data_IF_617629361309
#
_entry.id   IF_617629361309
#
_cell.length_a   1.000
_cell.length_b   1.000
_cell.length_c   1.000
_cell.angle_alpha   90.00
_cell.angle_beta   90.00
_cell.angle_gamma   90.00
#
_symmetry.space_group_name_H-M   'P 1'
#
loop_
_entity.id
_entity.type
_entity.pdbx_description
1 polymer ?
#
# COMPACT_ATOMS: atom_id res chain seq x y z
N UNK A 1 -3.82 14.45 -20.02
CA UNK A 1 -3.39 13.83 -18.95
C UNK A 1 -4.64 12.82 -18.79
N UNK A 2 -4.79 12.03 -18.68
CA UNK A 2 -6.14 10.73 -18.53
C UNK A 2 -6.24 10.84 -16.51
N UNK A 3 -7.07 11.48 -16.00
CA UNK A 3 -7.36 11.24 -14.65
C UNK A 3 -7.79 10.17 -14.02
N UNK A 4 -7.09 9.09 -13.79
CA UNK A 4 -7.33 7.79 -13.15
C UNK A 4 -8.97 8.09 -12.26
N UNK A 5 -9.69 7.38 -12.53
CA UNK A 5 -11.03 7.46 -11.36
C UNK A 5 -10.78 6.10 -10.82
N UNK A 6 -10.31 5.93 -9.99
CA UNK A 6 -10.12 5.18 -8.92
C UNK A 6 -11.98 4.58 -7.78
N UNK A 7 -12.54 5.03 -8.65
CA UNK A 7 -13.79 5.05 -7.67
C UNK A 7 -14.97 3.53 -8.92
N UNK A 8 -14.24 3.81 -10.38
CA UNK A 8 -14.63 2.53 -10.86
C UNK A 8 -13.95 0.90 -10.89
N UNK A 9 -14.48 -0.12 -10.91
CA UNK A 9 -13.87 -1.32 -10.57
C UNK A 9 -13.09 -1.57 -11.82
N UNK A 10 -12.27 -0.60 -12.74
CA UNK A 10 -11.38 -1.26 -13.92
C UNK A 10 -10.43 -2.21 -13.38
N UNK A 11 -9.77 -3.07 -14.24
CA UNK A 11 -8.52 -3.49 -14.49
C UNK A 11 -7.88 -2.73 -14.76
N UNK A 12 -7.19 -2.10 -13.71
CA UNK A 12 -5.89 -1.21 -14.25
C UNK A 12 -4.84 -1.81 -15.07
N UNK A 13 -5.37 -1.66 -16.55
CA UNK A 13 -3.91 -1.93 -17.48
C UNK A 13 -2.88 -0.77 -17.04
N UNK A 14 -1.80 -1.33 -16.62
CA UNK A 14 -0.66 -0.14 -16.56
C UNK A 14 -0.23 0.07 -17.69
N UNK A 15 0.07 1.29 -17.83
CA UNK A 15 0.89 1.97 -19.52
C UNK A 15 2.66 1.53 -18.70
N UNK A 16 3.53 1.10 -19.79
CA UNK A 16 4.57 0.83 -19.93
C UNK A 16 5.52 1.42 -19.33
N UNK A 17 5.15 2.59 -17.95
CA UNK A 17 6.46 3.18 -17.57
C UNK A 17 7.33 2.37 -16.09
N UNK A 18 8.66 2.54 -16.46
CA UNK A 18 9.76 1.63 -15.29
C UNK A 18 9.05 1.94 -14.23
N UNK A 19 8.53 3.20 -13.84
CA UNK A 19 8.19 3.02 -12.02
C UNK A 19 6.88 2.96 -11.65
N UNK A 20 7.33 2.10 -10.88
CA UNK A 20 5.68 1.75 -9.75
C UNK A 20 5.17 2.70 -9.24
N UNK A 21 6.21 3.73 -8.17
CA UNK A 21 5.99 4.34 -7.53
C UNK A 21 7.32 6.10 -7.85
N UNK A 22 6.54 7.75 -7.57
CA UNK A 22 7.81 8.64 -7.50
C UNK A 22 7.07 9.23 -6.47
N UNK A 23 8.26 9.53 -5.75
CA UNK A 23 8.39 10.44 -4.78
C UNK A 23 8.71 11.98 -4.70
N UNK A 24 8.45 12.93 -4.41
CA UNK A 24 8.57 14.25 -4.96
C UNK A 24 8.82 15.01 -3.60
N UNK A 25 9.61 15.49 -2.91
CA UNK A 25 9.67 16.78 -1.87
C UNK A 25 8.34 16.21 -0.70
N UNK A 26 8.11 15.06 -0.36
CA UNK A 26 7.91 13.91 0.50
C UNK A 26 8.33 14.95 2.29
N UNK A 27 7.75 15.40 2.58
CA UNK A 27 7.78 15.59 4.26
C UNK A 27 6.71 14.80 5.06
N UNK A 28 6.60 14.64 6.40
CA UNK A 28 5.89 14.00 7.11
C UNK A 28 6.11 14.64 8.46
N UNK A 29 5.08 15.17 9.73
CA UNK A 29 5.02 15.95 10.51
C UNK A 29 4.26 14.83 11.51
N UNK A 30 4.59 14.87 12.70
CA UNK A 30 4.10 14.31 13.83
C UNK A 30 3.75 15.77 15.06
N UNK A 31 2.84 16.13 14.98
CA UNK A 31 2.51 17.57 15.37
C UNK A 31 3.84 18.80 15.08
N UNK A 32 4.35 19.29 15.53
CA UNK A 32 5.20 19.58 15.49
C UNK A 32 6.56 19.37 15.04
N UNK A 33 6.90 18.11 15.09
CA UNK A 33 7.84 17.65 14.76
C UNK A 33 7.98 16.78 13.26
N UNK A 34 9.08 17.30 12.71
CA UNK A 34 9.32 17.20 11.19
C UNK A 34 10.01 15.90 11.37
N UNK A 35 9.70 14.94 11.14
CA UNK A 35 9.99 13.01 11.03
C UNK A 35 10.61 12.56 9.42
N UNK A 36 10.07 13.35 8.00
CA UNK A 36 10.65 13.13 7.30
C UNK A 36 10.93 14.60 6.42
N UNK A 37 11.88 14.88 5.97
CA UNK A 37 12.61 16.23 5.75
C UNK A 37 13.10 15.96 3.76
N UNK A 38 11.96 16.55 3.61
CA UNK A 38 11.97 16.50 1.64
C UNK A 38 12.97 15.37 1.02
N UNK A 39 12.33 13.92 1.05
CA UNK A 39 12.40 13.20 0.44
C UNK A 39 12.09 13.30 -0.97
N UNK A 40 12.66 13.13 -1.99
CA UNK A 40 13.04 12.17 -3.28
C UNK A 40 13.35 11.29 -3.86
N UNK A 41 12.61 10.08 -3.68
CA UNK A 41 12.58 8.98 -4.48
C UNK A 41 11.67 8.22 -5.64
N UNK A 42 12.55 7.38 -6.59
CA UNK A 42 11.86 6.45 -7.13
C UNK A 42 11.91 4.66 -7.09
N UNK A 43 10.70 4.31 -7.31
CA UNK A 43 10.76 2.70 -7.08
C UNK A 43 10.49 2.18 -8.44
N UNK A 44 11.63 1.31 -9.34
CA UNK A 44 11.45 0.34 -9.98
C UNK A 44 10.04 -0.19 -10.26
N UNK A 45 9.43 -0.68 -11.37
CA UNK A 45 8.34 -1.84 -11.50
C UNK A 45 9.04 -3.28 -11.37
N UNK A 46 8.50 -4.26 -10.40
CA UNK A 46 8.96 -5.42 -10.54
C UNK A 46 10.29 -5.66 -10.02
N UNK A 47 10.75 -4.94 -9.42
CA UNK A 47 12.32 -4.56 -8.50
C UNK A 47 12.21 -4.50 -6.83
N UNK A 48 13.03 -5.15 -5.97
CA UNK A 48 12.87 -4.83 -4.54
C UNK A 48 13.97 -3.99 -4.35
N UNK A 49 13.49 -2.76 -3.34
CA UNK A 49 13.96 -2.27 -2.81
C UNK A 49 14.08 -2.20 -1.47
N UNK A 50 15.51 -2.46 -0.95
CA UNK A 50 15.47 -2.09 0.62
C UNK A 50 16.24 -0.61 0.94
N UNK A 51 15.45 -0.22 1.96
CA UNK A 51 15.62 0.79 2.87
C UNK A 51 16.25 0.18 4.14
N UNK A 52 17.56 1.13 4.39
CA UNK A 52 18.58 1.08 5.51
C UNK A 52 18.65 1.52 6.10
N UNK A 53 18.79 1.89 7.60
CA UNK A 53 19.49 2.89 8.37
C UNK A 53 19.33 2.93 9.94
N UNK A 54 19.81 3.47 10.90
CA UNK A 54 19.58 3.56 12.03
C UNK A 54 18.18 3.04 12.49
N UNK A 55 17.61 2.23 14.00
CA UNK A 55 16.08 2.83 14.59
C UNK A 55 15.86 4.06 14.68
N UNK A 56 14.55 4.61 14.23
CA UNK A 56 14.25 5.95 14.66
C UNK A 56 14.59 6.76 13.61
N UNK A 57 15.26 6.56 12.32
CA UNK A 57 15.55 7.29 10.76
C UNK A 57 14.49 8.06 9.87
N UNK A 58 13.33 7.10 10.33
CA UNK A 58 11.92 7.29 9.41
C UNK A 58 11.33 6.53 8.80
N UNK A 59 12.15 5.25 8.40
CA UNK A 59 11.62 4.35 7.27
C UNK A 59 10.77 3.68 7.41
N UNK A 60 9.99 3.57 8.84
CA UNK A 60 8.29 3.06 8.95
C UNK A 60 7.84 4.59 8.89
N UNK A 61 7.66 5.45 8.71
CA UNK A 61 7.13 6.67 8.74
C UNK A 61 6.93 7.21 7.13
N UNK A 62 8.36 6.84 6.91
CA UNK A 62 8.36 6.64 5.17
C UNK A 62 6.94 5.68 4.33
N UNK A 63 7.63 4.36 5.04
CA UNK A 63 6.93 3.09 4.01
C UNK A 63 5.24 3.90 4.49
N UNK A 64 4.66 4.14 5.49
CA UNK A 64 3.12 4.23 5.84
C UNK A 64 2.74 5.61 5.37
N UNK A 65 3.65 6.46 4.75
CA UNK A 65 3.55 7.19 3.94
C UNK A 65 2.97 6.64 2.34
N UNK A 66 3.67 5.76 1.67
CA UNK A 66 2.78 4.92 0.48
C UNK A 66 1.86 4.78 0.42
N UNK A 67 1.14 4.40 1.51
CA UNK A 67 0.02 3.63 1.34
C UNK A 67 -0.82 4.64 2.38
N UNK A 68 -0.78 5.81 2.58
CA UNK A 68 -1.60 7.20 3.56
C UNK A 68 -1.83 6.10 5.09
N UNK A 69 -0.98 5.01 5.34
CA UNK A 69 -1.18 4.96 6.76
C UNK A 69 -0.89 5.96 8.14
N UNK A 70 -0.17 6.76 7.42
CA UNK A 70 -0.02 8.09 8.67
C UNK A 70 -2.07 8.82 8.90
N UNK A 71 -2.53 8.20 7.93
CA UNK A 71 -3.99 9.38 7.85
C UNK A 71 -4.34 8.66 9.11
N UNK A 72 -4.11 7.32 9.59
CA UNK A 72 -4.65 7.10 11.29
C UNK A 72 -3.73 7.56 12.43
N UNK A 73 -3.25 8.62 12.17
CA UNK A 73 -2.40 9.43 13.34
C UNK A 73 -2.82 10.61 13.06
N UNK A 74 -3.41 11.18 14.27
CA UNK A 74 -4.54 12.42 14.47
C UNK A 74 -3.40 13.48 14.41
N UNK A 75 -2.11 13.80 14.80
CA UNK A 75 -1.01 14.52 14.66
C UNK A 75 -0.29 14.09 13.45
N UNK A 76 -0.60 13.21 12.67
CA UNK A 76 0.50 13.19 11.29
C UNK A 76 0.00 14.29 10.16
N UNK A 77 0.93 15.07 9.92
CA UNK A 77 0.82 15.68 8.08
C UNK A 77 1.47 15.00 7.24
N UNK A 78 1.29 14.90 5.83
CA UNK A 78 1.76 14.47 5.11
C UNK A 78 1.91 15.15 3.94
N UNK A 79 2.66 16.03 3.54
CA UNK A 79 3.28 16.71 2.27
C UNK A 79 3.87 16.08 0.89
N UNK A 80 4.15 16.99 0.02
CA UNK A 80 4.63 16.70 -0.96
C UNK A 80 4.03 15.51 -1.83
N UNK A 81 4.49 15.16 -3.00
CA UNK A 81 3.48 14.15 -4.00
C UNK A 81 4.41 12.63 -3.70
N UNK A 82 3.41 11.81 -3.72
CA UNK A 82 3.63 10.30 -3.84
C UNK A 82 3.03 9.66 -5.23
N UNK A 83 3.36 9.87 -6.37
CA UNK A 83 3.10 9.24 -7.50
C UNK A 83 2.86 8.10 -7.81
N UNK A 84 1.75 6.94 -7.86
CA UNK A 84 1.36 5.84 -8.14
C UNK A 84 0.60 5.78 -9.27
N UNK A 85 1.68 5.37 -10.65
CA UNK A 85 1.49 5.50 -11.88
C UNK A 85 1.22 6.60 -12.67
N UNK A 86 1.48 7.89 -12.05
CA UNK A 86 1.50 9.53 -12.16
C UNK A 86 0.25 9.87 -11.82
N UNK A 87 -0.09 8.86 -10.45
CA UNK A 87 -1.44 9.96 -9.68
C UNK A 87 -0.96 9.77 -8.79
N UNK A 88 -1.36 11.31 -7.94
CA UNK A 88 -0.59 11.29 -6.28
C UNK A 88 -1.67 11.02 -5.64
N UNK A 89 -1.52 10.09 -4.62
CA UNK A 89 -2.11 9.15 -4.31
C UNK A 89 -2.30 10.00 -2.32
N UNK A 90 -1.91 11.13 -2.25
CA UNK A 90 -2.41 12.65 -1.50
C UNK A 90 -3.34 13.27 -1.81
N UNK A 91 -3.42 13.00 -3.39
CA UNK A 91 -4.82 14.02 -3.41
C UNK A 91 -6.17 13.75 -2.92
N UNK A 92 -7.13 14.81 -2.86
CA UNK A 92 -8.11 15.03 -1.77
C UNK A 92 -9.14 14.18 -2.44
N UNK A 93 -8.83 14.18 -3.90
CA UNK A 93 -10.13 13.43 -4.55
C UNK A 93 -9.54 12.06 -4.50
N UNK A 94 -9.02 11.13 -3.73
CA UNK A 94 -8.69 9.64 -4.08
C UNK A 94 -9.29 9.07 -3.02
N UNK A 95 -10.21 7.86 -2.99
CA UNK A 95 -10.51 6.98 -2.48
C UNK A 95 -9.46 6.26 -1.74
N UNK A 96 -9.27 6.33 -0.39
CA UNK A 96 -8.09 6.03 0.36
C UNK A 96 -8.03 4.23 0.33
N UNK A 97 -9.79 3.65 0.53
CA UNK A 97 -9.76 2.16 0.60
C UNK A 97 -9.63 1.75 -0.56
N UNK A 98 -9.77 2.25 -2.25
CA UNK A 98 -9.49 1.79 -3.39
C UNK A 98 -8.26 1.67 -3.61
N UNK A 99 -7.55 2.92 -3.43
CA UNK A 99 -5.97 2.77 -2.85
C UNK A 99 -5.30 1.84 -2.34
N UNK A 100 -5.74 1.71 -1.34
CA UNK A 100 -4.66 0.58 -0.60
C UNK A 100 -5.45 -1.26 -1.36
N UNK A 101 -6.13 -0.84 -2.24
CA UNK A 101 -6.06 -2.16 -3.03
C UNK A 101 -4.85 -2.47 -3.89
N UNK A 102 -4.20 -1.66 -3.85
CA UNK A 102 -3.28 -1.63 -5.38
C UNK A 102 -1.51 -1.19 -4.64
N UNK A 103 -1.40 -0.72 -3.66
CA UNK A 103 -0.46 -0.54 -2.43
C UNK A 103 -0.82 -1.60 -0.90
N UNK A 104 -0.39 -2.66 -0.99
CA UNK A 104 -0.63 -3.44 -0.09
C UNK A 104 0.52 -3.06 1.26
N UNK A 105 0.55 -3.34 1.94
CA UNK A 105 0.98 -3.42 3.35
C UNK A 105 1.24 -4.13 4.20
N UNK A 106 2.66 -4.76 4.63
CA UNK A 106 2.91 -5.76 5.53
C UNK A 106 3.03 -5.50 6.56
N UNK A 107 2.68 -5.77 7.89
CA UNK A 107 2.95 -5.15 9.20
C UNK A 107 4.23 -5.99 10.13
N UNK A 108 5.47 -5.26 10.71
CA UNK A 108 6.26 -6.38 11.65
C UNK A 108 5.63 -6.86 12.72
N UNK A 109 4.40 -6.63 13.33
CA UNK A 109 3.61 -7.52 13.93
C UNK A 109 2.17 -7.60 12.92
N UNK A 110 2.60 -9.05 12.85
CA UNK A 110 0.85 -9.53 12.48
C UNK A 110 -0.40 -9.16 13.34
N UNK A 111 -2.01 -8.87 12.78
CA UNK A 111 -2.53 -8.22 13.06
C UNK A 111 -3.90 -9.42 12.31
N UNK A 112 -3.60 -10.77 12.52
CA UNK A 112 -4.71 -11.59 12.34
C UNK A 112 -6.32 -11.29 12.80
N UNK A 113 -7.32 -11.09 11.51
CA UNK A 113 -8.45 -11.46 12.39
C UNK A 113 -8.68 -12.69 13.61
N UNK A 114 -9.23 -12.74 14.93
CA UNK A 114 -9.60 -13.91 15.51
C UNK A 114 -11.02 -15.07 14.75
N UNK A 115 -10.31 -15.59 13.74
CA UNK A 115 -10.87 -16.42 12.45
C UNK A 115 -9.92 -17.28 11.93
N UNK A 116 -10.22 -18.38 11.35
CA UNK A 116 -9.40 -19.22 11.18
C UNK A 116 -8.28 -18.68 10.34
N UNK A 117 -7.33 -19.47 9.79
CA UNK A 117 -6.42 -19.37 9.05
C UNK A 117 -6.69 -19.47 7.57
N UNK A 118 -7.60 -20.11 6.85
CA UNK A 118 -8.03 -20.28 6.06
C UNK A 118 -9.55 -18.64 5.92
N UNK A 119 -10.30 -18.16 6.55
CA UNK A 119 -10.90 -17.40 6.68
C UNK A 119 -10.48 -15.49 6.70
N UNK A 120 -8.72 -15.87 7.26
CA UNK A 120 -8.05 -14.93 7.81
C UNK A 120 -7.99 -14.56 5.94
N UNK A 121 -7.40 -15.57 4.83
CA UNK A 121 -6.96 -15.34 3.81
C UNK A 121 -7.92 -15.36 3.03
N UNK A 122 -9.16 -16.04 2.91
CA UNK A 122 -10.26 -15.37 2.35
C UNK A 122 -10.93 -14.30 2.53
N UNK A 123 -10.78 -13.50 3.77
CA UNK A 123 -11.94 -12.84 4.38
C UNK A 123 -11.72 -11.12 2.70
N UNK A 124 -10.90 -11.17 2.04
CA UNK A 124 -10.87 -10.12 1.17
C UNK A 124 -10.96 -10.72 -0.23
N UNK A 125 -11.30 -11.57 -0.56
CA UNK A 125 -11.68 -11.87 -1.85
C UNK A 125 -13.14 -12.28 -1.86
N UNK A 126 -13.74 -12.86 -0.38
CA UNK A 126 -15.00 -12.61 -0.38
C UNK A 126 -15.97 -11.53 -0.15
N UNK A 127 -15.05 -10.54 0.66
CA UNK A 127 -15.66 -8.60 0.24
C UNK A 127 -15.30 -8.51 -1.10
N UNK A 128 -14.53 -8.98 -1.81
CA UNK A 128 -14.65 -8.45 -3.27
C UNK A 128 -16.00 -9.76 -4.14
N UNK A 129 -16.71 -9.91 -3.64
CA UNK A 129 -17.35 -11.45 -4.38
C UNK A 129 -16.91 -12.35 -4.66
N UNK A 130 -16.31 -12.97 -4.76
CA UNK A 130 -15.74 -14.52 -4.66
C UNK A 130 -16.38 -15.32 -3.13
N UNK A 131 -17.42 -16.25 -4.39
CA UNK A 131 -18.25 -17.10 -3.77
C UNK A 131 -17.75 -18.34 -3.67
N UNK A 132 -17.11 -18.68 -4.67
CA UNK A 132 -17.36 -20.04 -5.27
C UNK A 132 -16.19 -20.68 -4.34
N UNK A 133 -16.42 -21.70 -3.55
CA UNK A 133 -15.39 -22.51 -2.73
C UNK A 133 -14.40 -22.85 -3.04
N UNK A 134 -14.47 -23.64 -4.50
CA UNK A 134 -13.47 -24.04 -5.11
C UNK A 134 -12.58 -23.00 -5.11
N UNK A 135 -12.76 -22.03 -6.02
CA UNK A 135 -11.78 -21.08 -6.35
C UNK A 135 -11.35 -20.30 -4.63
N UNK A 136 -12.06 -19.99 -3.71
CA UNK A 136 -11.28 -19.95 -2.54
C UNK A 136 -10.75 -21.00 -1.81
N UNK A 137 -10.66 -21.85 -2.40
CA UNK A 137 -9.62 -23.54 -1.91
C UNK A 137 -8.45 -23.12 -2.15
N UNK A 138 -8.36 -22.98 -3.91
CA UNK A 138 -7.42 -22.83 -4.60
C UNK A 138 -6.61 -21.56 -4.03
N UNK A 139 -7.05 -20.32 -4.12
CA UNK A 139 -6.10 -19.30 -3.28
C UNK A 139 -5.80 -19.38 -2.40
N UNK A 140 -6.19 -20.22 -1.13
CA UNK A 140 -5.63 -20.61 0.13
C UNK A 140 -4.39 -21.58 0.07
N UNK A 141 -4.46 -22.77 -1.12
CA UNK A 141 -3.48 -23.53 -1.10
C UNK A 141 -2.19 -22.80 -1.74
N UNK A 142 -2.56 -21.89 -2.45
CA UNK A 142 -1.92 -20.96 -3.46
C UNK A 142 -0.95 -19.84 -2.57
N UNK A 143 -1.54 -19.67 -1.31
CA UNK A 143 -1.06 -18.79 -0.51
C UNK A 143 -0.47 -19.09 0.18
N UNK A 144 -0.67 -20.14 0.92
CA UNK A 144 0.33 -21.08 1.65
C UNK A 144 1.86 -21.92 1.17
N UNK A 145 1.10 -22.21 0.20
CA UNK A 145 2.71 -22.71 -0.74
C UNK A 145 3.11 -21.17 -1.01
N UNK A 146 2.89 -20.56 -1.34
CA UNK A 146 3.95 -19.19 -1.73
C UNK A 146 4.11 -18.92 -0.50
N UNK A 147 4.18 -19.37 0.97
CA UNK A 147 4.51 -18.65 1.95
C UNK A 147 5.43 -19.56 2.86
N UNK A 148 5.49 -21.16 2.27
CA UNK A 148 6.10 -21.85 2.47
C UNK A 148 5.40 -22.98 4.04
N UNK A 149 4.16 -22.59 4.31
CA UNK A 149 3.37 -22.84 5.31
C UNK A 149 2.15 -24.24 4.77
N UNK A 150 2.41 -24.81 3.63
CA UNK A 150 1.56 -26.04 3.01
C UNK A 150 2.28 -26.95 3.69
#
# INVERSE_FOLDING_TARGET
MTKYNWDERHIITFPEKELALEIKDLHVYYGQKEAIKGIDMQFEKNKITALIGPSGCGKSTFLRSLNRMNDTIDIAKVTGQILYQGVDVNASNINVYEMRKHIGMVFQRPNPFAKSIYRNITFAHERKGVRDKQTLDEIVETSLKQAGLW
#
